data_IF_534412021546
#
_entry.id   IF_534412021546
#
_cell.length_a   1.000
_cell.length_b   1.000
_cell.length_c   1.000
_cell.angle_alpha   90.00
_cell.angle_beta   90.00
_cell.angle_gamma   90.00
#
_symmetry.space_group_name_H-M   'P 1'
#
loop_
_entity.id
_entity.type
_entity.pdbx_description
1 polymer ?
#
# COMPACT_ATOMS: atom_id res chain seq x y z
N UNK A 1 -2.46 -9.75 -0.47
CA UNK A 1 -2.74 -8.55 -1.43
C UNK A 1 -1.37 -7.82 -1.23
N UNK A 2 -1.24 -6.98 -0.17
CA UNK A 2 0.10 -6.40 -0.25
C UNK A 2 1.62 -6.92 -1.24
N UNK A 3 1.74 -8.29 -1.14
CA UNK A 3 2.70 -8.88 -1.94
C UNK A 3 2.27 -8.20 -3.46
N UNK A 4 0.74 -9.19 -3.50
CA UNK A 4 0.60 -9.20 -5.05
C UNK A 4 0.75 -7.60 -5.65
N UNK A 5 0.44 -6.87 -4.85
CA UNK A 5 0.63 -5.03 -5.16
C UNK A 5 1.93 -4.46 -5.42
N UNK A 6 2.72 -5.23 -4.69
CA UNK A 6 4.43 -4.94 -4.93
C UNK A 6 4.75 -5.19 -6.05
N UNK A 7 4.60 -6.42 -6.25
CA UNK A 7 4.69 -7.22 -7.82
C UNK A 7 4.04 -6.96 -9.15
N UNK A 8 3.02 -6.23 -8.71
CA UNK A 8 2.70 -5.56 -10.43
C UNK A 8 1.72 -6.48 -10.83
N UNK A 9 1.15 -7.70 -10.29
CA UNK A 9 0.16 -8.97 -10.36
C UNK A 9 -0.99 -8.26 -10.74
N UNK A 10 -1.48 -8.11 -11.84
CA UNK A 10 -2.25 -7.86 -12.71
C UNK A 10 -3.67 -8.64 -12.36
N UNK A 11 -3.85 -9.69 -11.67
CA UNK A 11 -5.13 -10.39 -10.88
C UNK A 11 -5.16 -11.61 -9.96
N UNK A 12 -5.97 -11.91 -9.36
CA UNK A 12 -5.65 -12.58 -8.40
C UNK A 12 -6.68 -13.73 -8.88
N UNK A 13 -6.42 -15.16 -9.35
CA UNK A 13 -6.94 -16.27 -9.79
C UNK A 13 -8.03 -16.75 -8.44
N UNK A 14 -7.07 -17.66 -7.64
CA UNK A 14 -7.49 -17.95 -6.74
C UNK A 14 -6.85 -17.41 -5.05
N UNK A 15 -7.33 -17.67 -3.81
CA UNK A 15 -6.51 -17.32 -2.79
C UNK A 15 -6.81 -18.77 -1.64
N UNK A 16 -5.97 -19.42 -1.43
CA UNK A 16 -6.51 -20.69 -0.46
C UNK A 16 -5.69 -19.99 0.97
N UNK A 17 -6.88 -20.33 2.15
CA UNK A 17 -6.54 -20.01 3.36
C UNK A 17 -7.07 -20.93 4.66
N UNK A 18 -6.40 -20.63 5.68
CA UNK A 18 -6.82 -21.51 6.80
C UNK A 18 -7.89 -21.55 6.96
N UNK A 19 -8.82 -20.39 7.23
CA UNK A 19 -10.01 -19.92 7.92
C UNK A 19 -11.15 -18.99 6.80
N UNK A 20 -12.12 -19.08 7.04
CA UNK A 20 -13.16 -18.35 6.12
C UNK A 20 -13.00 -16.90 6.72
N UNK A 21 -12.34 -15.32 5.59
CA UNK A 21 -11.79 -14.63 5.55
C UNK A 21 -13.14 -13.99 6.41
N UNK A 22 -12.69 -12.62 7.27
CA UNK A 22 -13.55 -11.92 8.14
C UNK A 22 -14.22 -11.20 7.00
N UNK A 23 -15.14 -10.23 7.64
CA UNK A 23 -16.14 -9.25 6.64
C UNK A 23 -15.43 -7.81 5.84
N UNK A 24 -14.09 -7.87 6.69
CA UNK A 24 -12.59 -6.47 6.61
C UNK A 24 -12.08 -7.19 5.53
N UNK A 25 -11.28 -8.07 5.48
CA UNK A 25 -11.05 -8.68 4.37
C UNK A 25 -11.81 -9.11 2.74
N UNK A 26 -13.07 -9.41 3.44
CA UNK A 26 -13.76 -9.85 1.85
C UNK A 26 -14.56 -8.05 1.33
N UNK A 27 -14.51 -6.92 1.89
CA UNK A 27 -14.89 -5.69 1.84
C UNK A 27 -13.21 -5.28 1.21
N UNK A 28 -12.14 -5.68 1.30
CA UNK A 28 -11.32 -5.09 0.84
C UNK A 28 -10.99 -6.26 -0.66
N UNK A 29 -11.83 -7.50 -0.72
CA UNK A 29 -11.50 -8.16 -2.09
C UNK A 29 -12.57 -7.07 -2.79
N UNK A 30 -13.29 -6.52 -2.51
CA UNK A 30 -14.72 -5.80 -3.52
C UNK A 30 -13.59 -5.03 -4.06
N UNK A 31 -12.98 -4.39 -3.41
CA UNK A 31 -11.58 -3.22 -5.15
C UNK A 31 -11.03 -4.12 -5.94
N UNK A 32 -10.86 -5.04 -6.22
CA UNK A 32 -10.04 -6.02 -7.21
C UNK A 32 -10.85 -5.92 -8.38
N UNK A 33 -10.37 -5.54 -9.54
CA UNK A 33 -10.68 -5.53 -11.12
C UNK A 33 -11.23 -7.00 -11.35
N UNK A 34 -10.93 -8.05 -10.70
CA UNK A 34 -10.88 -9.26 -10.96
C UNK A 34 -12.06 -9.89 -9.47
N UNK A 35 -12.64 -8.88 -8.77
CA UNK A 35 -13.58 -9.79 -7.85
C UNK A 35 -14.31 -10.70 -7.70
N UNK A 36 -15.03 -10.69 -8.75
CA UNK A 36 -16.00 -11.90 -9.15
C UNK A 36 -15.63 -12.88 -10.09
N UNK A 37 -14.20 -12.70 -9.99
CA UNK A 37 -13.71 -14.12 -10.99
C UNK A 37 -12.97 -14.94 -9.65
N UNK A 38 -12.24 -14.07 -8.40
CA UNK A 38 -11.75 -14.88 -7.67
C UNK A 38 -12.21 -16.10 -7.07
N UNK A 39 -11.34 -17.06 -6.39
CA UNK A 39 -11.87 -18.16 -6.04
C UNK A 39 -11.35 -18.22 -4.22
N UNK A 40 -11.81 -18.64 -3.16
CA UNK A 40 -11.67 -18.81 -2.09
C UNK A 40 -11.81 -20.34 -1.63
N UNK A 41 -10.62 -20.87 -1.52
CA UNK A 41 -10.28 -21.82 -0.79
C UNK A 41 -10.60 -22.27 0.60
N UNK A 42 -11.27 -22.78 1.40
CA UNK A 42 -10.83 -22.89 3.06
C UNK A 42 -11.27 -23.92 3.38
N UNK A 43 -10.97 -24.44 4.62
CA UNK A 43 -12.11 -25.94 4.89
C UNK A 43 -13.27 -25.40 5.63
N UNK A 44 -14.34 -26.59 5.59
CA UNK A 44 -15.46 -26.50 6.08
C UNK A 44 -15.10 -26.27 7.84
N UNK A 45 -16.34 -25.34 8.32
CA UNK A 45 -16.24 -25.63 9.63
C UNK A 45 -16.32 -27.08 10.69
N UNK A 46 -16.42 -28.39 10.11
CA UNK A 46 -16.37 -29.49 10.28
C UNK A 46 -14.88 -30.17 10.42
N UNK A 47 -14.23 -29.45 9.42
CA UNK A 47 -12.62 -29.78 8.82
C UNK A 47 -12.72 -30.89 7.89
N UNK A 48 -14.08 -31.66 7.51
CA UNK A 48 -14.09 -32.52 6.81
C UNK A 48 -13.35 -31.94 5.25
N UNK A 49 -13.65 -31.29 4.65
CA UNK A 49 -13.38 -30.68 3.04
C UNK A 49 -13.27 -29.45 3.23
N UNK A 50 -11.98 -29.72 2.18
CA UNK A 50 -11.93 -27.82 1.45
C UNK A 50 -13.05 -27.17 0.60
N UNK A 51 -13.46 -26.10 1.11
CA UNK A 51 -14.86 -25.69 0.31
C UNK A 51 -14.25 -24.44 -0.84
N UNK A 52 -14.59 -24.05 -2.07
CA UNK A 52 -15.07 -23.50 -3.20
C UNK A 52 -15.71 -22.59 -2.87
N UNK A 53 -15.45 -21.11 -2.79
CA UNK A 53 -16.28 -19.76 -2.52
C UNK A 53 -16.18 -19.05 -3.71
N UNK A 54 -16.95 -17.63 -4.25
CA UNK A 54 -16.86 -16.91 -4.93
C UNK A 54 -16.87 -15.36 -3.40
N UNK A 55 -16.62 -14.47 -4.18
CA UNK A 55 -16.62 -13.48 -3.10
C UNK A 55 -17.95 -13.14 -3.11
N UNK A 56 -19.10 -13.41 -3.85
CA UNK A 56 -20.78 -13.05 -3.94
C UNK A 56 -21.35 -14.10 -3.05
N UNK A 57 -20.61 -15.07 -2.80
CA UNK A 57 -21.16 -16.24 -2.29
C UNK A 57 -20.79 -15.81 -0.56
N UNK A 58 -19.48 -14.86 -0.31
CA UNK A 58 -19.03 -14.93 1.19
C UNK A 58 -19.43 -13.14 1.57
N UNK A 59 -20.25 -12.15 0.73
CA UNK A 59 -20.30 -11.07 0.93
C UNK A 59 -21.58 -10.61 -0.13
N UNK A 60 -22.55 -11.21 -0.10
CA UNK A 60 -23.91 -11.05 -1.08
C UNK A 60 -24.34 -9.25 -1.17
N UNK A 61 -24.80 -8.74 -2.12
CA UNK A 61 -24.96 -7.56 -2.05
C UNK A 61 -23.69 -6.35 -1.91
N UNK A 62 -22.60 -6.54 -2.38
CA UNK A 62 -21.36 -6.11 -2.07
C UNK A 62 -21.49 -4.62 -2.37
N UNK A 63 -21.41 -3.94 -0.78
CA UNK A 63 -20.57 -2.31 -1.75
C UNK A 63 -19.32 -2.38 -1.70
N UNK A 64 -19.50 -1.77 -3.06
CA UNK A 64 -17.62 -1.29 -3.67
C UNK A 64 -17.69 -0.50 -4.57
N UNK A 65 -16.50 0.08 -5.31
CA UNK A 65 -16.15 0.78 -6.59
C UNK A 65 -17.51 1.11 -7.35
N UNK A 66 -18.02 0.43 -7.42
CA UNK A 66 -19.44 0.37 -8.53
C UNK A 66 -20.47 1.69 -7.69
N UNK A 67 -20.56 1.67 -6.54
CA UNK A 67 -21.55 2.07 -5.76
C UNK A 67 -20.79 4.06 -5.57
N UNK A 68 -19.37 4.25 -5.64
CA UNK A 68 -18.77 5.36 -5.47
C UNK A 68 -18.39 6.21 -7.12
N UNK A 69 -18.13 5.73 -8.20
CA UNK A 69 -16.75 5.67 -8.96
C UNK A 69 -17.94 5.65 -10.40
N UNK A 70 -17.85 6.53 -11.03
CA UNK A 70 -18.42 6.72 -12.45
C UNK A 70 -18.02 5.19 -12.94
N UNK A 71 -18.38 4.41 -13.80
CA UNK A 71 -17.46 3.61 -14.49
C UNK A 71 -16.50 4.29 -15.47
N UNK A 72 -15.04 3.94 -15.58
CA UNK A 72 -14.05 4.28 -16.30
C UNK A 72 -13.57 5.71 -15.23
N UNK A 73 -14.15 6.61 -14.73
CA UNK A 73 -13.19 7.09 -13.68
C UNK A 73 -11.51 7.43 -13.43
N UNK A 74 -11.46 6.24 -12.88
CA UNK A 74 -10.35 5.58 -12.51
C UNK A 74 -10.11 3.88 -12.65
N UNK A 75 -8.57 3.51 -12.74
CA UNK A 75 -8.58 2.08 -12.84
C UNK A 75 -9.29 1.40 -11.40
N UNK A 76 -9.75 0.60 -11.40
CA UNK A 76 -9.51 -0.76 -10.32
C UNK A 76 -8.58 -1.09 -9.65
N UNK A 77 -8.51 -1.99 -8.18
CA UNK A 77 -7.31 -2.06 -7.76
C UNK A 77 -7.02 -3.23 -8.77
N UNK A 78 -5.57 -3.46 -8.94
CA UNK A 78 -5.00 -4.51 -9.60
C UNK A 78 -4.49 -3.99 -11.02
N UNK A 79 -5.65 -3.17 -11.76
CA UNK A 79 -5.32 -2.22 -12.76
C UNK A 79 -3.92 -1.61 -12.76
N UNK A 80 -3.15 -1.25 -13.80
CA UNK A 80 -2.29 -0.37 -13.87
C UNK A 80 -2.55 1.21 -13.29
N UNK A 81 -2.09 1.40 -12.11
CA UNK A 81 -2.06 2.67 -11.53
C UNK A 81 -0.99 3.71 -12.33
N UNK A 82 -1.25 4.82 -12.47
CA UNK A 82 0.04 5.95 -13.22
C UNK A 82 -0.63 7.59 -12.21
N UNK A 83 -0.32 7.08 -11.03
CA UNK A 83 -0.45 8.75 -10.43
C UNK A 83 1.13 9.33 -11.20
N UNK A 84 0.60 10.46 -11.79
CA UNK A 84 1.52 11.57 -12.59
C UNK A 84 1.96 12.43 -11.16
N UNK A 85 3.02 11.68 -10.35
CA UNK A 85 3.48 12.93 -9.27
C UNK A 85 4.67 12.88 -9.39
N UNK A 86 5.17 14.05 -8.84
CA UNK A 86 6.73 15.00 -9.06
C UNK A 86 7.20 15.32 -7.26
N UNK A 87 8.24 15.55 -7.33
CA UNK A 87 8.38 16.03 -6.08
C UNK A 87 8.85 17.11 -6.17
N UNK A 88 7.55 18.24 -4.80
CA UNK A 88 7.54 19.04 -4.79
C UNK A 88 8.74 20.00 -4.53
N UNK A 89 8.99 21.46 -4.97
CA UNK A 89 10.28 22.37 -4.14
C UNK A 89 10.91 22.03 -2.69
N UNK A 90 10.50 21.65 -2.07
CA UNK A 90 10.90 22.07 -0.83
C UNK A 90 11.30 19.94 -1.06
N UNK A 91 11.10 19.25 -0.77
CA UNK A 91 11.29 17.88 -1.04
C UNK A 91 12.91 17.72 -2.06
N UNK A 92 12.87 18.57 -3.38
CA UNK A 92 13.73 18.35 -3.83
C UNK A 92 14.96 19.39 -3.32
N UNK A 93 14.78 19.76 -2.61
CA UNK A 93 15.84 20.26 -1.82
C UNK A 93 16.53 19.64 -0.71
N UNK A 94 15.41 18.69 -0.31
CA UNK A 94 16.27 17.65 0.52
C UNK A 94 17.00 16.91 0.24
N UNK A 95 16.64 16.29 -0.56
CA UNK A 95 17.37 15.35 -1.49
C UNK A 95 18.69 15.56 -1.84
N UNK A 96 19.00 17.26 -2.18
CA UNK A 96 20.55 17.75 -2.61
C UNK A 96 20.83 17.42 -1.62
N UNK A 97 20.18 18.14 -0.54
CA UNK A 97 20.94 18.03 0.99
C UNK A 97 21.67 16.87 1.61
N UNK A 98 20.79 15.86 1.02
CA UNK A 98 21.33 14.73 1.53
C UNK A 98 22.13 14.04 0.52
N UNK A 99 22.21 14.55 -0.42
CA UNK A 99 23.61 14.29 -1.49
C UNK A 99 22.33 13.38 -2.59
N UNK A 100 22.42 13.96 -3.90
CA UNK A 100 21.60 13.62 -4.96
C UNK A 100 22.40 12.16 -5.88
N UNK A 101 23.29 11.46 -5.07
CA UNK A 101 23.64 10.10 -5.62
C UNK A 101 23.28 8.84 -5.25
N UNK A 102 23.57 7.83 -5.83
CA UNK A 102 23.01 6.23 -5.34
C UNK A 102 22.74 6.13 -4.07
N UNK A 103 23.03 6.65 -2.96
CA UNK A 103 22.61 6.84 -1.49
C UNK A 103 21.57 5.82 -1.20
N UNK A 104 21.61 5.28 0.01
CA UNK A 104 20.71 4.50 0.44
C UNK A 104 19.44 5.23 0.83
N UNK A 105 19.49 6.75 1.16
CA UNK A 105 18.46 7.30 1.20
C UNK A 105 17.76 8.12 -0.19
N UNK A 106 18.49 8.14 -1.12
CA UNK A 106 18.01 8.64 -2.16
C UNK A 106 17.00 7.43 -3.00
N UNK A 107 17.91 6.03 -3.20
CA UNK A 107 17.16 4.93 -3.13
C UNK A 107 15.62 4.53 -2.33
N UNK A 108 15.80 4.70 -1.59
CA UNK A 108 14.37 4.88 -0.61
C UNK A 108 13.17 6.19 -1.05
N UNK A 109 14.22 7.51 -0.85
CA UNK A 109 12.82 8.38 -1.75
C UNK A 109 12.63 7.94 -2.99
N UNK A 110 13.26 7.28 -3.50
CA UNK A 110 12.80 7.07 -5.37
C UNK A 110 11.84 5.83 -5.16
N UNK A 111 12.34 4.77 -4.06
CA UNK A 111 11.22 3.56 -3.90
C UNK A 111 9.89 3.98 -3.14
N UNK A 112 9.74 5.09 -2.75
CA UNK A 112 8.60 5.95 -2.02
C UNK A 112 7.94 6.61 -2.97
N UNK A 113 8.48 7.57 -3.46
CA UNK A 113 7.80 8.32 -4.93
C UNK A 113 7.22 7.08 -5.70
N UNK A 114 7.88 6.33 -6.34
CA UNK A 114 7.16 5.02 -7.31
C UNK A 114 6.38 3.77 -6.52
N UNK A 115 6.30 4.05 -4.92
CA UNK A 115 5.13 3.12 -4.70
C UNK A 115 3.93 4.21 -4.34
N UNK A 116 4.40 5.75 -4.20
CA UNK A 116 2.95 6.57 -4.56
C UNK A 116 2.40 6.60 -5.85
N UNK A 117 3.47 6.19 -6.70
CA UNK A 117 2.92 6.80 -8.39
C UNK A 117 2.03 5.38 -8.17
N UNK A 118 2.12 4.33 -7.89
CA UNK A 118 1.33 3.13 -8.15
C UNK A 118 0.63 2.36 -7.31
N UNK A 119 0.18 3.62 -6.11
CA UNK A 119 -0.68 3.37 -5.07
C UNK A 119 -2.20 3.73 -5.50
N UNK A 120 -2.75 2.94 -4.94
CA UNK A 120 -4.33 2.89 -5.54
C UNK A 120 -5.05 3.94 -4.10
N UNK A 121 -5.81 5.01 -4.60
CA UNK A 121 -6.33 5.81 -4.30
C UNK A 121 -7.75 7.02 -4.57
N UNK A 122 -8.23 6.21 -5.14
CA UNK A 122 -9.25 6.91 -6.41
C UNK A 122 -10.49 7.81 -5.73
N UNK A 123 -10.57 7.93 -4.15
CA UNK A 123 -11.82 8.12 -3.33
C UNK A 123 -11.14 9.59 -2.44
N UNK A 124 -10.02 9.82 -2.31
CA UNK A 124 -9.72 10.96 -1.69
C UNK A 124 -8.54 11.31 -2.51
N UNK A 125 -8.00 10.94 -3.61
CA UNK A 125 -7.05 11.25 -4.32
C UNK A 125 -5.67 11.83 -3.57
N UNK A 126 -5.77 10.87 -2.52
CA UNK A 126 -4.38 11.35 -2.06
C UNK A 126 -3.06 9.89 -2.07
N UNK A 127 -2.55 10.03 -3.22
CA UNK A 127 -1.73 8.91 -4.01
C UNK A 127 -0.28 8.94 -2.70
N UNK A 128 0.00 7.86 -2.03
CA UNK A 128 0.93 8.07 -1.19
C UNK A 128 2.13 6.89 -0.98
N UNK A 129 3.23 6.79 -0.58
CA UNK A 129 4.28 5.72 -0.45
C UNK A 129 4.94 5.96 -0.08
N UNK A 130 5.50 4.60 1.19
CA UNK A 130 6.53 4.56 2.27
C UNK A 130 7.70 3.11 1.49
N UNK A 131 8.64 4.04 2.22
CA UNK A 131 10.09 3.48 1.85
C UNK A 131 10.42 3.53 4.02
N UNK A 132 10.95 2.06 3.74
CA UNK A 132 12.07 1.47 5.00
C UNK A 132 13.04 1.05 4.41
N UNK A 133 14.15 2.21 5.73
CA UNK A 133 15.21 1.76 5.40
C UNK A 133 16.04 0.96 6.36
N UNK A 134 16.62 -0.06 5.91
CA UNK A 134 16.77 -1.47 7.03
C UNK A 134 18.66 -1.34 7.33
N UNK A 135 19.01 -2.15 8.22
CA UNK A 135 20.11 -2.34 8.59
C UNK A 135 21.23 -3.02 7.49
N UNK A 136 22.06 -2.44 7.24
CA UNK A 136 22.70 -2.96 5.93
C UNK A 136 22.33 -2.42 4.21
N UNK A 137 21.89 -1.32 4.58
CA UNK A 137 20.87 -0.81 3.36
C UNK A 137 20.29 -0.56 2.69
N UNK A 138 19.20 -2.21 2.84
CA UNK A 138 18.20 -2.58 2.59
C UNK A 138 16.79 -1.61 2.71
N UNK A 139 16.39 -1.88 1.36
CA UNK A 139 15.13 -0.58 0.90
C UNK A 139 14.06 -1.87 0.76
N UNK A 140 12.72 -1.52 1.32
CA UNK A 140 11.55 -2.13 1.37
C UNK A 140 10.21 -0.53 1.21
N UNK A 141 9.42 -1.30 0.63
CA UNK A 141 8.58 0.29 -0.06
C UNK A 141 7.04 -0.49 -0.35
N UNK A 142 6.36 0.37 -0.01
CA UNK A 142 4.63 -0.13 -0.11
C UNK A 142 4.22 1.14 -0.43
N UNK A 143 2.52 0.87 -1.26
CA UNK A 143 2.05 1.98 -1.38
C UNK A 143 0.75 1.87 -1.13
N UNK A 144 0.07 3.01 -0.76
CA UNK A 144 -1.55 2.96 -0.45
C UNK A 144 -2.33 2.29 -0.75
N UNK A 145 -3.68 1.70 -0.28
CA UNK A 145 -4.31 0.82 -1.19
C UNK A 145 -5.56 1.78 -0.48
N UNK A 146 -6.61 2.72 -0.80
CA UNK A 146 -7.81 2.51 -0.49
C UNK A 146 -8.82 1.43 -0.18
N UNK A 147 -10.22 1.92 -0.09
CA UNK A 147 -11.36 1.15 0.04
C UNK A 147 -12.31 1.67 0.22
N UNK A 148 -13.59 1.34 -0.91
CA UNK A 148 -15.10 2.30 -0.85
C UNK A 148 -15.16 2.35 0.59
N UNK A 149 -15.37 1.18 1.60
CA UNK A 149 -15.73 1.16 2.70
C UNK A 149 -14.73 1.97 3.82
N UNK A 150 -13.74 3.03 3.24
CA UNK A 150 -12.45 3.34 4.16
C UNK A 150 -12.03 2.59 4.91
N UNK A 151 -12.84 2.19 5.92
CA UNK A 151 -11.33 1.65 7.27
C UNK A 151 -10.88 0.47 6.75
N UNK A 152 -11.26 -0.48 5.95
CA UNK A 152 -10.24 -1.78 4.99
C UNK A 152 -8.78 -1.29 4.17
N UNK A 153 -8.75 0.53 4.03
CA UNK A 153 -8.11 0.58 3.63
C UNK A 153 -6.29 0.16 3.86
N UNK A 154 -5.77 -0.30 3.30
CA UNK A 154 -4.16 -0.62 3.45
C UNK A 154 -3.04 0.49 3.39
N UNK A 155 -2.63 0.93 4.71
CA UNK A 155 -1.87 1.87 4.76
C UNK A 155 -0.32 1.60 3.96
N UNK A 156 0.26 2.86 3.59
CA UNK A 156 1.89 2.32 2.79
C UNK A 156 2.50 1.85 3.80
N UNK A 157 2.57 2.37 4.94
CA UNK A 157 3.85 1.74 5.52
C UNK A 157 3.52 0.53 6.14
N UNK A 158 2.02 -0.23 6.47
CA UNK A 158 1.38 -1.53 6.75
C UNK A 158 1.96 -2.22 5.45
N UNK A 159 1.77 -1.65 4.14
CA UNK A 159 1.92 -2.12 3.22
C UNK A 159 3.30 -2.50 2.99
N UNK A 160 4.58 -1.47 3.40
CA UNK A 160 5.91 -1.40 3.19
C UNK A 160 6.34 -2.90 4.00
N UNK A 161 5.76 -2.68 5.22
CA UNK A 161 6.36 -4.06 6.12
C UNK A 161 6.31 -5.01 5.92
N UNK A 162 4.90 -5.56 5.62
CA UNK A 162 4.54 -6.68 4.95
C UNK A 162 5.43 -7.06 3.92
N UNK A 163 5.45 -5.99 2.84
CA UNK A 163 6.80 -6.62 1.40
C UNK A 163 8.05 -6.94 2.06
N UNK A 164 8.55 -5.91 3.30
CA UNK A 164 9.73 -6.17 3.98
C UNK A 164 9.86 -7.54 4.66
N UNK A 165 8.30 -8.28 5.36
CA UNK A 165 8.92 -8.86 6.42
C UNK A 165 9.02 -10.85 5.25
N UNK A 166 8.08 -10.32 4.17
CA UNK A 166 8.31 -11.19 2.80
C UNK A 166 9.69 -11.39 2.53
N UNK A 167 10.11 -10.16 2.59
CA UNK A 167 11.66 -9.86 1.68
C UNK A 167 12.70 -10.52 2.80
N UNK A 168 12.15 -11.19 4.01
CA UNK A 168 13.26 -11.96 5.21
C UNK A 168 13.46 -10.60 5.82
N UNK A 169 12.56 -9.42 6.20
CA UNK A 169 13.24 -8.53 7.30
C UNK A 169 13.07 -8.99 8.59
N UNK A 170 14.06 -8.92 9.57
CA UNK A 170 14.00 -9.83 10.83
C UNK A 170 13.03 -8.87 11.68
N UNK A 171 13.61 -8.88 12.85
CA UNK A 171 12.68 -7.91 14.08
C UNK A 171 12.66 -6.27 13.72
N UNK A 172 11.61 -6.02 13.81
CA UNK A 172 11.41 -4.59 13.41
C UNK A 172 12.64 -3.38 13.99
N UNK A 173 13.41 -3.75 15.18
CA UNK A 173 14.40 -2.97 15.21
C UNK A 173 15.64 -2.79 14.12
N UNK A 174 15.89 -3.40 13.15
CA UNK A 174 16.34 -3.39 12.06
C UNK A 174 16.07 -2.24 10.97
N UNK A 175 15.02 -1.41 11.21
CA UNK A 175 14.59 -0.58 10.27
C UNK A 175 15.25 0.71 11.31
N UNK A 176 16.04 1.10 10.39
CA UNK A 176 17.07 2.62 10.90
C UNK A 176 16.11 3.83 10.22
N UNK A 177 15.59 3.99 9.00
CA UNK A 177 14.88 5.12 8.49
C UNK A 177 13.49 5.05 7.88
N UNK A 178 12.38 5.55 8.18
CA UNK A 178 11.58 5.78 7.09
C UNK A 178 10.86 6.86 6.37
N UNK A 179 10.74 6.55 4.82
CA UNK A 179 10.88 7.37 4.11
C UNK A 179 9.02 7.78 3.75
N UNK A 180 8.60 8.91 3.62
CA UNK A 180 6.92 9.08 3.66
C UNK A 180 6.98 10.03 2.07
N UNK A 181 6.42 9.36 1.09
CA UNK A 181 6.05 10.18 0.03
C UNK A 181 4.46 10.03 -0.02
N UNK A 182 3.91 11.88 0.31
CA UNK A 182 2.67 11.71 0.65
C UNK A 182 2.43 13.72 -0.55
N UNK A 183 1.13 13.97 -0.94
CA UNK A 183 0.41 14.89 -1.48
C UNK A 183 0.46 16.11 -0.59
N UNK A 184 1.36 16.77 -0.54
CA UNK A 184 1.58 18.19 -0.14
C UNK A 184 0.17 19.07 0.19
N UNK A 185 -0.93 18.91 -0.46
CA UNK A 185 -1.78 19.53 -0.39
C UNK A 185 -3.11 17.77 -0.66
N UNK A 186 -2.65 16.91 -0.14
CA UNK A 186 -4.28 15.91 0.05
C UNK A 186 -4.67 15.75 1.40
N UNK A 187 -5.94 15.80 1.20
CA UNK A 187 -6.91 15.55 1.96
C UNK A 187 -6.58 14.46 3.40
N UNK A 188 -5.89 13.27 2.76
CA UNK A 188 -5.21 12.29 3.86
C UNK A 188 -4.17 12.49 3.48
N UNK A 189 -3.18 12.48 4.90
CA UNK A 189 -1.83 12.30 5.26
C UNK A 189 -1.52 10.90 6.28
N UNK A 190 -0.29 10.51 5.74
CA UNK A 190 0.25 9.64 6.47
C UNK A 190 1.32 9.40 7.22
N UNK A 191 2.27 10.53 6.88
CA UNK A 191 3.39 10.83 7.61
C UNK A 191 3.11 10.50 9.57
N UNK A 192 2.11 10.88 9.99
CA UNK A 192 1.89 11.24 11.64
C UNK A 192 1.30 9.89 11.92
N UNK A 193 0.58 8.86 11.08
CA UNK A 193 0.49 7.37 11.64
C UNK A 193 1.70 6.62 11.22
N UNK A 194 2.13 6.70 9.95
CA UNK A 194 3.26 6.37 9.71
C UNK A 194 4.86 6.38 10.92
N UNK A 195 4.59 7.50 11.77
CA UNK A 195 5.64 7.78 12.69
C UNK A 195 5.35 7.74 13.90
N UNK A 196 4.16 7.19 14.41
CA UNK A 196 3.60 6.61 15.82
C UNK A 196 3.82 5.09 15.71
N UNK A 197 3.53 4.41 14.31
CA UNK A 197 3.43 3.24 14.55
C UNK A 197 5.02 2.49 14.11
N UNK A 198 5.74 3.39 13.44
CA UNK A 198 6.98 2.77 13.09
C UNK A 198 7.92 2.64 14.64
N UNK A 199 7.63 3.90 15.56
CA UNK A 199 8.51 4.39 16.35
C UNK A 199 8.21 3.43 17.57
N UNK A 200 6.72 2.67 17.78
CA UNK A 200 5.95 1.80 18.56
C UNK A 200 6.73 0.21 18.25
N UNK A 201 6.96 0.09 16.86
CA UNK A 201 7.53 -1.32 16.02
C UNK A 201 8.37 -1.66 16.41
N UNK A 202 9.30 -0.38 16.00
CA UNK A 202 10.71 -0.48 16.24
C UNK A 202 11.07 -0.46 17.70
N UNK A 203 10.30 0.00 18.91
CA UNK A 203 11.21 0.41 20.19
C UNK A 203 12.12 1.57 20.26
N UNK A 204 11.68 2.69 19.05
CA UNK A 204 12.61 3.35 18.59
C UNK A 204 12.01 4.78 18.92
N UNK A 205 11.76 5.56 19.75
CA UNK A 205 11.25 6.91 19.71
C UNK A 205 11.41 7.81 19.09
N UNK A 206 12.57 7.62 18.64
CA UNK A 206 13.53 8.60 18.09
C UNK A 206 13.89 8.23 16.39
N UNK A 207 12.73 7.07 16.18
CA UNK A 207 13.34 7.02 14.88
C UNK A 207 12.80 7.87 13.76
N UNK A 208 14.17 7.92 12.82
CA UNK A 208 13.64 9.16 11.72
C UNK A 208 12.92 8.78 10.47
N UNK A 209 11.73 9.70 10.64
CA UNK A 209 10.31 9.65 9.77
C UNK A 209 10.89 11.14 9.12
N UNK A 210 11.06 11.04 7.79
CA UNK A 210 11.28 11.34 6.06
C UNK A 210 10.01 12.06 6.18
N UNK A 211 9.69 12.92 5.83
CA UNK A 211 8.30 13.28 4.73
C UNK A 211 8.95 14.37 3.96
N UNK A 212 8.78 13.71 2.63
CA UNK A 212 8.59 14.25 1.25
C UNK A 212 7.72 14.11 0.97
N UNK A 213 7.12 15.57 0.58
CA UNK A 213 5.53 16.31 -0.37
C UNK A 213 6.35 15.62 -2.12
N UNK A 214 4.83 15.41 -2.42
CA UNK A 214 5.14 15.58 -4.02
C UNK A 214 3.59 16.23 -4.46
N UNK A 215 3.96 16.52 -5.65
CA UNK A 215 2.37 17.67 -6.06
C UNK A 215 2.54 16.59 -7.35
N UNK A 216 1.36 16.94 -7.32
CA UNK A 216 0.79 16.66 -8.93
C UNK A 216 1.34 17.31 -10.34
N UNK A 217 1.99 16.30 -11.19
CA UNK A 217 3.00 16.94 -12.20
C UNK A 217 2.00 18.03 -13.11
N UNK A 218 2.62 18.76 -13.59
CA UNK A 218 1.94 20.26 -14.70
C UNK A 218 1.68 19.02 -15.90
N UNK A 219 -0.04 18.58 -16.38
CA UNK A 219 -0.36 18.18 -17.77
C UNK A 219 0.75 18.91 -19.02
N UNK A 220 1.74 18.03 -19.04
CA UNK A 220 2.51 18.83 -20.45
C UNK A 220 1.49 18.89 -21.84
#
# INVERSE_FOLDING_TARGET
MANLLLHGEPALDTLAISAAPCGHCRQFYSELACADSVRFLFGSHDGAHQEEYRLRDLLPDRFGPIDLLEPGSAPLLLEPQDNALEWGAAANRRLEERGAGDGVFARAAAAALEAARRSYSPYTRCPSGVALIARGGRVFHGGYTENAAHNPGLAPFQAAVAGAIIGGLGPYDEIEEVVVAELGTGLVQQASLAKVVARAATGNALLPVTVLHTEWASSQ
#
